data_IF_933860545180
#
_entry.id   IF_933860545180
#
_cell.length_a   1.000
_cell.length_b   1.000
_cell.length_c   1.000
_cell.angle_alpha   90.00
_cell.angle_beta   90.00
_cell.angle_gamma   90.00
#
_symmetry.space_group_name_H-M   'P 1'
#
loop_
_entity.id
_entity.type
_entity.pdbx_description
1 polymer ?
#
# COMPACT_ATOMS: atom_id res chain seq x y z
N UNK A 1 -20.86 -56.94 -30.16
CA UNK A 1 -19.99 -56.70 -28.60
C UNK A 1 -18.86 -55.72 -28.79
N UNK A 2 -18.84 -54.27 -28.29
CA UNK A 2 -17.99 -54.18 -28.43
C UNK A 2 -17.19 -53.65 -26.94
N UNK A 3 -16.32 -54.03 -27.40
CA UNK A 3 -15.03 -53.88 -25.83
C UNK A 3 -14.88 -52.43 -25.31
N UNK A 4 -15.07 -52.61 -24.03
CA UNK A 4 -14.40 -50.98 -23.45
C UNK A 4 -13.11 -51.07 -22.44
N UNK A 5 -11.92 -50.73 -23.12
CA UNK A 5 -11.00 -50.30 -21.97
C UNK A 5 -10.47 -48.81 -22.41
N UNK A 6 -10.31 -47.85 -21.55
CA UNK A 6 -10.30 -46.40 -21.23
C UNK A 6 -8.82 -46.39 -21.25
N UNK A 7 -8.54 -45.31 -21.70
CA UNK A 7 -7.59 -44.21 -21.43
C UNK A 7 -8.03 -42.75 -21.50
N UNK A 8 -7.77 -42.16 -20.25
CA UNK A 8 -7.36 -40.67 -20.16
C UNK A 8 -6.18 -40.58 -20.39
N UNK A 9 -6.38 -39.25 -21.02
CA UNK A 9 -4.67 -38.88 -21.22
C UNK A 9 -5.18 -37.32 -21.90
N UNK A 10 -4.32 -36.41 -20.18
CA UNK A 10 -3.99 -35.64 -20.23
C UNK A 10 -3.88 -34.34 -21.20
N UNK A 11 -5.22 -33.38 -21.02
CA UNK A 11 -5.19 -31.85 -21.49
C UNK A 11 -4.46 -31.84 -19.81
N UNK A 12 -3.30 -30.93 -20.04
CA UNK A 12 -2.24 -30.11 -19.31
C UNK A 12 -2.83 -29.12 -19.13
N UNK A 13 -3.89 -28.65 -18.04
CA UNK A 13 -3.77 -27.45 -17.45
C UNK A 13 -2.60 -27.03 -16.97
N UNK A 14 -2.03 -25.95 -17.80
CA UNK A 14 -0.77 -25.58 -17.30
C UNK A 14 -1.21 -24.49 -16.40
N UNK A 15 -0.04 -24.92 -15.17
CA UNK A 15 -0.63 -23.84 -14.16
C UNK A 15 -0.61 -22.38 -14.13
N UNK A 16 -1.44 -21.54 -14.18
CA UNK A 16 -1.86 -19.88 -14.11
C UNK A 16 0.33 -20.07 -13.21
N UNK A 17 1.21 -19.36 -13.09
CA UNK A 17 2.48 -18.63 -12.73
C UNK A 17 1.61 -18.45 -11.27
N UNK A 18 1.33 -19.53 -10.35
CA UNK A 18 0.85 -18.61 -8.75
C UNK A 18 2.04 -17.42 -8.15
N UNK A 19 0.97 -16.96 -7.75
CA UNK A 19 2.09 -15.31 -6.94
C UNK A 19 2.21 -16.16 -5.90
N UNK A 20 3.81 -16.28 -5.37
CA UNK A 20 4.02 -17.11 -4.33
C UNK A 20 4.14 -16.01 -3.20
N UNK A 21 3.40 -15.45 -2.41
CA UNK A 21 3.21 -14.68 -1.71
C UNK A 21 3.82 -14.47 -0.24
N UNK A 22 4.76 -15.89 0.00
CA UNK A 22 5.62 -16.48 0.71
C UNK A 22 6.03 -15.30 1.79
N UNK A 23 7.09 -14.07 0.90
CA UNK A 23 7.59 -13.28 1.93
C UNK A 23 6.68 -12.10 2.37
N UNK A 24 5.19 -11.91 2.49
CA UNK A 24 4.31 -10.76 2.42
C UNK A 24 3.83 -12.00 3.92
N UNK A 25 3.80 -13.07 4.27
CA UNK A 25 3.06 -13.60 5.18
C UNK A 25 4.51 -13.89 6.15
N UNK A 26 5.75 -14.14 5.71
CA UNK A 26 6.68 -14.54 6.33
C UNK A 26 7.29 -13.27 7.03
N UNK A 27 7.09 -11.88 6.05
CA UNK A 27 7.93 -10.71 6.39
C UNK A 27 7.25 -10.31 7.44
N UNK A 28 5.93 -10.33 8.05
CA UNK A 28 5.58 -10.20 8.93
C UNK A 28 5.48 -10.12 10.33
N UNK A 29 5.98 -9.66 11.24
CA UNK A 29 6.45 -10.17 12.25
C UNK A 29 5.52 -10.98 13.18
N UNK A 30 5.23 -12.10 13.11
CA UNK A 30 4.83 -12.94 13.86
C UNK A 30 5.19 -13.16 14.96
N UNK A 31 4.11 -12.30 16.07
CA UNK A 31 4.70 -12.39 17.25
C UNK A 31 5.26 -13.64 18.11
N UNK A 32 7.05 -13.15 18.58
CA UNK A 32 7.83 -14.28 19.46
C UNK A 32 8.12 -15.21 19.41
N UNK A 33 9.75 -15.50 19.52
CA UNK A 33 9.92 -16.99 20.64
C UNK A 33 11.00 -17.64 19.31
N UNK A 34 12.11 -16.75 19.45
CA UNK A 34 13.18 -16.85 19.89
C UNK A 34 14.36 -16.44 18.87
N UNK A 35 15.36 -15.39 20.07
CA UNK A 35 17.08 -15.31 19.73
C UNK A 35 17.79 -14.46 18.70
N UNK A 36 17.12 -13.43 19.39
CA UNK A 36 17.98 -12.08 18.18
C UNK A 36 18.19 -12.20 16.40
N UNK A 37 17.41 -11.63 16.21
CA UNK A 37 17.63 -10.84 15.03
C UNK A 37 17.00 -9.72 14.77
N UNK A 38 17.84 -8.54 14.51
CA UNK A 38 17.33 -6.74 14.75
C UNK A 38 16.20 -6.94 14.01
N UNK A 39 15.38 -5.64 15.05
CA UNK A 39 14.55 -5.84 14.66
C UNK A 39 14.20 -4.61 13.16
N UNK A 40 13.91 -5.50 11.82
CA UNK A 40 13.98 -4.54 10.66
C UNK A 40 13.20 -3.91 11.10
N UNK A 41 13.59 -2.56 10.43
CA UNK A 41 13.07 -1.60 9.71
C UNK A 41 11.85 -1.67 8.59
N UNK A 42 10.87 -0.53 8.97
CA UNK A 42 9.84 -0.31 7.89
C UNK A 42 10.46 -0.26 6.69
N UNK A 43 11.08 0.59 6.30
CA UNK A 43 12.29 0.69 5.54
C UNK A 43 13.35 0.05 4.84
N UNK A 44 13.81 -1.26 5.93
CA UNK A 44 14.98 -2.06 5.22
C UNK A 44 13.93 -3.40 4.46
N UNK A 45 12.73 -3.36 5.27
CA UNK A 45 11.53 -4.51 4.89
C UNK A 45 11.22 -4.11 3.80
N UNK A 46 11.06 -3.37 2.93
CA UNK A 46 10.15 -2.51 1.91
C UNK A 46 11.45 -2.87 0.62
N UNK A 47 12.75 -2.34 0.77
CA UNK A 47 13.93 -2.90 0.41
C UNK A 47 14.06 -4.25 0.06
N UNK A 48 13.84 -4.98 1.17
CA UNK A 48 13.97 -6.47 1.03
C UNK A 48 12.77 -7.08 0.45
N UNK A 49 11.59 -6.11 0.20
CA UNK A 49 10.43 -7.03 -0.43
C UNK A 49 10.38 -6.50 -2.10
N UNK A 50 11.63 -5.33 -2.37
CA UNK A 50 11.27 -4.60 -3.60
C UNK A 50 12.49 -5.90 -4.43
N UNK A 51 13.30 -6.90 -4.12
CA UNK A 51 13.83 -7.38 -4.55
C UNK A 51 13.14 -8.83 -4.85
N UNK A 52 12.33 -8.88 -4.60
CA UNK A 52 11.31 -10.11 -4.08
C UNK A 52 9.59 -10.36 -4.99
N UNK A 53 9.39 -9.30 -4.86
CA UNK A 53 8.12 -9.07 -5.26
C UNK A 53 7.96 -8.32 -7.02
N UNK A 54 6.88 -8.40 -7.32
CA UNK A 54 6.82 -7.90 -8.57
C UNK A 54 6.48 -6.67 -8.36
N UNK A 55 6.46 -5.50 -9.31
CA UNK A 55 6.48 -3.97 -9.22
C UNK A 55 5.06 -3.72 -8.62
N UNK A 56 3.67 -4.63 -9.62
CA UNK A 56 2.62 -3.93 -9.08
C UNK A 56 2.35 -4.62 -7.33
N UNK A 57 2.55 -5.27 -6.73
CA UNK A 57 2.54 -5.59 -5.84
C UNK A 57 3.20 -5.31 -5.04
N UNK A 58 4.77 -4.82 -5.06
CA UNK A 58 5.23 -4.02 -4.18
C UNK A 58 4.53 -2.38 -4.03
N UNK A 59 3.83 -2.04 -5.23
CA UNK A 59 3.27 -0.95 -5.05
C UNK A 59 2.16 -0.90 -4.09
N UNK A 60 1.73 -1.96 -4.15
CA UNK A 60 0.38 -2.22 -2.97
C UNK A 60 0.93 -2.06 -1.48
N UNK A 61 2.23 -2.85 -1.54
CA UNK A 61 3.04 -3.23 0.13
C UNK A 61 3.44 -1.50 0.50
N UNK A 62 3.78 -0.45 -0.14
CA UNK A 62 3.97 0.98 -0.01
C UNK A 62 3.03 1.77 -0.01
N UNK A 63 1.64 0.75 0.17
CA UNK A 63 0.49 1.63 0.55
C UNK A 63 0.58 2.21 2.06
N UNK A 64 1.03 1.18 2.83
CA UNK A 64 1.36 1.33 4.01
C UNK A 64 1.91 2.60 4.85
N UNK A 65 2.75 3.15 3.92
CA UNK A 65 2.89 4.61 4.05
C UNK A 65 2.18 5.53 3.84
N UNK A 66 0.59 5.54 3.04
CA UNK A 66 -0.31 6.56 3.21
C UNK A 66 -1.24 6.97 4.25
N UNK A 67 -0.96 6.78 5.47
CA UNK A 67 -1.42 7.31 6.78
C UNK A 67 -0.54 8.69 7.03
N UNK A 68 1.32 8.25 6.47
CA UNK A 68 1.56 9.48 7.10
C UNK A 68 1.32 10.38 6.30
N UNK A 69 1.13 9.97 4.93
CA UNK A 69 0.80 11.20 3.81
C UNK A 69 -0.34 11.75 3.56
N UNK A 70 -1.67 10.94 4.56
CA UNK A 70 -3.05 11.74 4.69
C UNK A 70 -2.67 12.82 5.76
N UNK A 71 -1.83 12.11 7.42
CA UNK A 71 -1.82 13.22 8.41
C UNK A 71 -1.08 14.83 7.86
N UNK A 72 -0.06 14.00 6.88
CA UNK A 72 0.49 15.69 6.41
C UNK A 72 -0.18 16.33 5.28
N UNK A 73 -1.23 15.76 4.93
CA UNK A 73 -2.16 16.49 3.98
C UNK A 73 -3.16 17.41 4.64
N UNK A 74 -3.52 16.63 5.65
CA UNK A 74 -4.49 17.26 6.38
C UNK A 74 -4.09 18.62 7.43
N UNK A 75 -2.65 18.46 8.20
CA UNK A 75 -1.93 19.36 8.59
C UNK A 75 -1.54 20.58 7.09
N UNK A 76 -1.29 20.33 6.23
CA UNK A 76 -1.40 21.68 5.57
C UNK A 76 -2.39 22.27 5.02
N UNK A 77 -3.49 21.29 4.76
CA UNK A 77 -4.87 21.75 5.09
C UNK A 77 -5.63 22.78 5.80
N UNK A 78 -5.12 22.52 7.04
CA UNK A 78 -5.85 23.09 8.28
C UNK A 78 -4.05 24.39 8.97
N UNK A 79 -3.23 24.52 8.01
CA UNK A 79 -2.36 25.06 7.98
C UNK A 79 -1.78 25.26 9.43
N UNK A 80 -1.32 24.02 9.95
CA UNK A 80 -0.67 23.77 11.05
C UNK A 80 0.79 23.82 11.03
N UNK A 81 1.56 24.62 12.22
CA UNK A 81 3.02 24.61 11.70
C UNK A 81 3.63 23.38 12.81
N UNK A 82 2.90 22.37 12.57
CA UNK A 82 3.32 20.87 13.24
C UNK A 82 4.64 20.25 12.18
N UNK A 83 5.48 19.73 12.91
CA UNK A 83 6.42 18.93 12.24
C UNK A 83 5.83 18.20 11.48
N UNK A 84 6.33 18.06 9.91
CA UNK A 84 6.11 17.02 9.04
C UNK A 84 6.51 15.34 9.36
N UNK A 85 5.51 14.69 9.54
CA UNK A 85 5.71 13.45 9.24
C UNK A 85 6.49 12.98 8.44
N UNK A 86 7.92 12.03 8.95
CA UNK A 86 8.50 11.65 8.23
C UNK A 86 7.69 9.58 7.62
N UNK A 87 8.49 9.41 6.60
CA UNK A 87 8.19 7.89 6.09
C UNK A 87 6.68 8.20 5.53
N UNK A 88 6.52 9.32 4.76
CA UNK A 88 5.09 9.15 3.78
C UNK A 88 5.82 9.67 2.94
N UNK A 89 5.08 8.58 1.35
CA UNK A 89 5.88 8.93 -0.19
C UNK A 89 5.86 10.34 -0.61
N UNK A 90 5.42 11.22 -0.06
CA UNK A 90 4.86 13.00 -0.24
C UNK A 90 6.49 13.42 0.35
N UNK A 91 7.04 14.40 0.09
CA UNK A 91 8.06 15.35 0.80
C UNK A 91 6.90 16.12 1.40
N UNK A 92 7.53 17.16 1.19
CA UNK A 92 6.53 18.26 2.56
C UNK A 92 6.23 19.30 0.68
N UNK A 93 7.47 19.47 0.03
CA UNK A 93 7.23 20.55 -1.09
C UNK A 93 6.22 19.64 -2.32
N UNK A 94 7.12 18.18 -2.47
CA UNK A 94 5.84 17.75 -3.62
C UNK A 94 4.08 17.32 -3.11
N UNK A 95 4.06 17.55 -1.75
CA UNK A 95 2.70 17.85 -1.87
C UNK A 95 2.05 19.39 -1.65
N UNK A 96 3.40 20.13 -1.48
CA UNK A 96 2.63 21.54 -1.29
C UNK A 96 2.77 22.09 -2.85
N UNK A 97 3.19 21.34 -3.86
CA UNK A 97 2.92 21.45 -5.19
C UNK A 97 2.03 21.18 -5.80
N UNK A 98 1.41 19.48 -5.38
CA UNK A 98 0.58 18.62 -5.21
C UNK A 98 -0.83 19.38 -5.06
N UNK A 99 -0.99 20.81 -3.97
CA UNK A 99 -2.25 21.43 -3.83
C UNK A 99 -1.93 22.37 -5.06
N UNK A 100 -0.65 22.65 -5.30
CA UNK A 100 -1.05 24.21 -6.57
C UNK A 100 -1.73 23.24 -7.99
N UNK A 101 -0.92 22.52 -8.30
CA UNK A 101 -1.30 20.76 -9.13
C UNK A 101 -2.15 19.91 -8.92
N UNK A 102 -3.02 19.62 -9.01
CA UNK A 102 -3.54 18.97 -8.17
C UNK A 102 -3.40 17.59 -8.99
N UNK A 103 -3.44 18.17 -10.26
CA UNK A 103 -2.92 16.23 -11.19
C UNK A 103 -1.99 15.58 -10.54
N UNK A 104 -0.67 16.28 -10.04
CA UNK A 104 0.27 15.34 -9.30
C UNK A 104 -0.07 14.58 -8.82
N UNK A 105 -1.16 15.02 -7.27
CA UNK A 105 -1.79 14.58 -6.33
C UNK A 105 -2.84 12.63 -6.32
N UNK A 106 -2.69 11.84 -5.89
CA UNK A 106 -3.85 10.67 -6.29
C UNK A 106 -4.87 10.96 -6.15
N UNK A 107 -5.83 10.24 -6.71
CA UNK A 107 -7.08 10.61 -7.24
C UNK A 107 -7.77 10.73 -5.90
N UNK A 108 -7.32 10.05 -4.72
CA UNK A 108 -8.50 9.77 -3.43
C UNK A 108 -7.98 10.95 -2.88
N UNK A 109 -6.71 11.50 -2.91
CA UNK A 109 -5.94 12.81 -1.99
C UNK A 109 -6.58 14.07 -2.67
N UNK A 110 -6.90 14.04 -4.01
CA UNK A 110 -7.50 15.18 -4.43
C UNK A 110 -9.45 14.90 -4.15
N UNK A 111 -10.05 14.04 -4.14
CA UNK A 111 -11.17 13.56 -3.77
C UNK A 111 -11.61 14.19 -2.49
N UNK A 112 -10.17 13.89 -1.53
CA UNK A 112 -10.26 14.61 0.50
C UNK A 112 -10.01 15.73 0.34
N UNK A 113 -9.17 16.56 -0.46
CA UNK A 113 -9.09 18.00 -0.46
C UNK A 113 -10.44 18.45 -0.71
N UNK A 114 -11.22 17.83 -1.56
CA UNK A 114 -12.54 18.86 -2.46
C UNK A 114 -13.81 18.57 -0.91
N UNK A 115 -13.83 17.15 -0.65
CA UNK A 115 -14.79 17.39 0.24
C UNK A 115 -14.57 17.89 1.51
N UNK A 116 -13.25 18.14 2.07
CA UNK A 116 -12.48 19.03 2.97
C UNK A 116 -12.97 20.35 2.90
N UNK A 117 -12.73 20.95 1.93
CA UNK A 117 -13.37 22.17 1.13
C UNK A 117 -14.50 22.64 1.46
N UNK A 118 -15.61 21.63 0.87
CA UNK A 118 -16.66 21.45 0.78
C UNK A 118 -17.70 20.84 2.12
N UNK A 119 -17.05 20.97 3.29
CA UNK A 119 -17.24 20.71 4.40
C UNK A 119 -17.91 19.66 4.83
N UNK A 120 -17.60 18.58 3.13
CA UNK A 120 -18.75 17.35 3.52
C UNK A 120 -17.93 16.01 3.30
N UNK A 121 -17.64 15.46 4.90
CA UNK A 121 -16.93 14.28 4.63
C UNK A 121 -17.01 13.70 3.35
N UNK A 122 -16.22 12.57 2.70
CA UNK A 122 -16.14 11.52 1.88
C UNK A 122 -16.98 10.57 1.86
N UNK A 123 -17.10 10.09 3.25
CA UNK A 123 -18.27 9.48 4.13
C UNK A 123 -19.26 10.08 4.98
N UNK A 124 -20.25 9.79 4.74
CA UNK A 124 -21.16 10.39 5.86
C UNK A 124 -20.80 9.84 7.66
N UNK A 125 -20.59 10.55 8.09
CA UNK A 125 -20.73 10.21 9.67
C UNK A 125 -18.66 9.99 9.99
N UNK A 126 -18.28 10.09 9.30
CA UNK A 126 -16.41 10.21 9.34
C UNK A 126 -15.84 11.46 9.97
N UNK A 127 -14.53 11.34 10.54
CA UNK A 127 -14.04 12.85 10.94
C UNK A 127 -12.78 12.65 9.98
N UNK A 128 -12.40 14.05 9.90
CA UNK A 128 -11.05 13.97 8.86
C UNK A 128 -10.41 13.18 9.60
N UNK A 129 -9.71 12.83 10.50
CA UNK A 129 -8.86 11.65 11.01
C UNK A 129 -8.79 10.26 10.80
N UNK A 130 -10.26 9.89 11.46
CA UNK A 130 -10.40 8.43 10.96
C UNK A 130 -11.13 7.99 9.84
#
# INVERSE_FOLDING_TARGET
MPDNRKRNDGALTQPFPGRNYYYLIAGLPDMALEQSKLPLSLPELMEQLALSLHPDDLRLARLIFLPADNRNLLRLLRKEASEWEPHGQFSREEMEEGLKEPRLLPAYMRRFRQAYQEETPVWPGMSWEN
#
